data_IF_354961278984
#
_entry.id   IF_354961278984
#
_cell.length_a   1.000
_cell.length_b   1.000
_cell.length_c   1.000
_cell.angle_alpha   90.00
_cell.angle_beta   90.00
_cell.angle_gamma   90.00
#
_symmetry.space_group_name_H-M   'P 1'
#
loop_
_entity.id
_entity.type
_entity.pdbx_description
1 polymer ?
#
# COMPACT_ATOMS: atom_id res chain seq x y z
N UNK A 1 19.31 -6.01 10.62
CA UNK A 1 19.37 -5.32 12.07
C UNK A 1 19.40 -4.30 11.51
N UNK A 2 19.01 -3.10 12.06
CA UNK A 2 18.73 -1.89 11.94
C UNK A 2 19.79 -0.82 12.89
N UNK A 3 21.08 -0.49 13.31
CA UNK A 3 21.84 -0.10 14.21
C UNK A 3 21.39 0.93 15.00
N UNK A 4 21.91 0.97 16.18
CA UNK A 4 21.44 2.91 16.41
C UNK A 4 22.30 3.84 15.97
N UNK A 5 21.10 4.50 15.54
CA UNK A 5 21.72 5.59 15.05
C UNK A 5 21.16 5.71 13.30
N UNK A 6 20.68 4.40 12.94
CA UNK A 6 20.80 4.93 11.59
C UNK A 6 19.19 5.60 11.12
N UNK A 7 19.66 6.66 10.26
CA UNK A 7 18.98 7.66 9.58
C UNK A 7 18.38 8.44 11.16
N UNK A 8 19.17 8.49 11.82
CA UNK A 8 18.80 9.56 12.98
C UNK A 8 17.67 8.53 14.20
N UNK A 9 17.18 7.39 13.58
CA UNK A 9 16.44 6.73 15.02
C UNK A 9 17.51 6.37 16.24
N UNK A 10 16.75 6.28 17.56
CA UNK A 10 17.28 5.58 18.23
C UNK A 10 16.96 4.01 18.03
N UNK A 11 17.70 3.31 18.97
CA UNK A 11 17.82 1.90 19.46
C UNK A 11 18.25 1.07 18.29
N UNK A 12 18.87 -0.24 18.50
CA UNK A 12 19.19 -1.36 18.02
C UNK A 12 17.76 -1.75 17.26
N UNK A 13 16.99 -1.98 16.33
CA UNK A 13 16.17 -2.69 15.67
C UNK A 13 16.56 -3.92 14.87
N UNK A 14 15.92 -5.32 15.66
CA UNK A 14 15.88 -6.14 15.28
C UNK A 14 14.87 -6.63 14.20
N UNK A 15 14.61 -6.93 12.85
CA UNK A 15 13.70 -7.18 12.16
C UNK A 15 14.08 -8.92 11.50
N UNK A 16 12.55 -9.24 11.60
CA UNK A 16 12.69 -10.66 10.75
C UNK A 16 11.72 -10.55 9.24
N UNK A 17 11.65 -10.57 8.53
CA UNK A 17 10.06 -10.82 7.31
C UNK A 17 10.36 -12.13 7.03
N UNK A 18 9.22 -13.05 6.64
CA UNK A 18 9.50 -14.41 6.22
C UNK A 18 8.28 -14.22 5.27
N UNK A 19 8.42 -14.16 4.27
CA UNK A 19 7.39 -14.57 2.74
C UNK A 19 7.24 -15.96 2.58
N UNK A 20 6.30 -16.52 2.29
CA UNK A 20 5.64 -17.41 2.39
C UNK A 20 4.61 -17.37 1.08
N UNK A 21 4.75 -19.07 0.49
CA UNK A 21 3.91 -18.87 -1.20
C UNK A 21 3.31 -20.21 -0.43
N UNK A 22 1.64 -20.13 -0.53
CA UNK A 22 1.07 -21.02 -0.12
C UNK A 22 0.45 -21.94 -1.04
N UNK A 23 -0.21 -23.21 -1.03
CA UNK A 23 -1.34 -23.78 -1.71
C UNK A 23 -2.40 -23.04 -2.09
N UNK A 24 -2.78 -22.38 -1.85
CA UNK A 24 -3.77 -21.50 -1.80
C UNK A 24 -3.94 -20.19 -2.60
N UNK A 25 -2.46 -20.17 -3.64
CA UNK A 25 -2.46 -18.82 -4.50
C UNK A 25 -2.08 -17.62 -3.58
N UNK A 26 -1.54 -18.01 -2.07
CA UNK A 26 -1.10 -16.56 -1.38
C UNK A 26 0.17 -16.65 -0.98
N UNK A 27 0.88 -15.43 -1.56
CA UNK A 27 1.92 -14.87 -0.81
C UNK A 27 1.95 -14.18 0.19
N UNK A 28 2.16 -14.92 1.49
CA UNK A 28 1.96 -14.00 2.65
C UNK A 28 3.85 -13.11 3.00
N UNK A 29 3.38 -12.83 4.16
CA UNK A 29 4.60 -11.58 4.66
C UNK A 29 4.03 -11.32 5.60
N UNK A 30 4.81 -11.84 6.76
CA UNK A 30 4.73 -11.64 8.11
C UNK A 30 6.14 -11.19 8.70
N UNK A 31 6.17 -10.09 9.49
CA UNK A 31 7.05 -9.05 9.97
C UNK A 31 7.06 -9.22 11.69
N UNK A 32 8.30 -9.32 12.00
CA UNK A 32 8.65 -9.07 13.22
C UNK A 32 9.17 -8.15 13.44
N UNK A 33 9.44 -7.22 14.57
CA UNK A 33 10.79 -6.39 15.07
C UNK A 33 10.67 -6.47 16.55
N UNK A 34 11.55 -6.25 17.14
CA UNK A 34 12.15 -6.33 18.53
C UNK A 34 13.30 -4.64 18.46
N UNK A 35 13.43 -3.86 19.86
CA UNK A 35 14.28 -2.80 20.03
C UNK A 35 14.74 -3.13 21.05
N UNK A 36 16.40 -2.06 21.48
CA UNK A 36 16.49 -2.10 22.49
C UNK A 36 16.10 -1.21 23.71
N UNK A 37 15.50 0.05 22.33
CA UNK A 37 15.71 1.36 23.10
C UNK A 37 14.27 1.89 22.22
N UNK A 38 13.29 2.61 22.74
CA UNK A 38 12.28 3.05 22.48
C UNK A 38 12.33 3.77 21.06
N UNK A 39 12.08 3.25 20.09
CA UNK A 39 12.08 3.74 18.69
C UNK A 39 10.35 3.90 17.94
N UNK A 40 10.58 4.35 16.62
CA UNK A 40 9.34 3.98 15.85
C UNK A 40 9.46 3.24 14.88
N UNK A 41 8.17 2.36 14.05
CA UNK A 41 8.61 1.23 12.77
C UNK A 41 7.14 1.28 12.58
N UNK A 42 7.54 1.58 11.21
CA UNK A 42 6.25 1.19 10.48
C UNK A 42 6.73 0.54 9.33
N UNK A 43 6.65 -0.82 9.24
CA UNK A 43 7.38 -1.86 7.65
C UNK A 43 6.05 -2.04 6.75
N UNK A 44 6.40 -2.14 5.52
CA UNK A 44 5.60 -2.14 4.32
C UNK A 44 6.19 -3.07 3.36
N UNK A 45 5.73 -3.28 2.45
CA UNK A 45 6.31 -4.24 0.98
C UNK A 45 5.83 -3.12 0.15
N UNK A 46 6.64 -2.80 -0.53
CA UNK A 46 6.27 -1.67 -1.81
C UNK A 46 6.08 -2.93 -3.00
N UNK A 47 5.64 -3.61 -3.23
CA UNK A 47 5.22 -4.43 -4.36
C UNK A 47 5.06 -3.79 -5.57
N UNK A 48 5.13 -4.00 -6.62
CA UNK A 48 4.62 -3.46 -7.86
C UNK A 48 4.22 -4.43 -8.79
N UNK A 49 2.67 -4.34 -8.86
CA UNK A 49 1.78 -5.58 -9.29
C UNK A 49 1.51 -5.18 -10.88
N UNK A 50 1.51 -5.88 -12.26
CA UNK A 50 1.02 -5.89 -13.43
C UNK A 50 0.33 -6.68 -13.23
N UNK A 51 -1.17 -7.06 -13.46
CA UNK A 51 -2.26 -7.50 -13.32
C UNK A 51 -1.88 -8.01 -14.88
N UNK A 52 -2.02 -7.31 -15.86
CA UNK A 52 -2.22 -6.98 -17.48
C UNK A 52 -0.95 -7.80 -18.43
N UNK A 53 0.67 -8.47 -16.99
CA UNK A 53 1.54 -9.13 -17.18
C UNK A 53 2.65 -8.09 -17.98
N UNK A 54 3.84 -8.88 -18.08
CA UNK A 54 5.09 -7.69 -18.29
C UNK A 54 5.38 -8.11 -19.76
N UNK A 55 5.03 -6.80 -20.51
CA UNK A 55 5.63 -7.09 -22.25
C UNK A 55 6.82 -5.52 -21.95
N UNK A 56 6.77 -5.43 -24.09
CA UNK A 56 7.41 -4.01 -23.97
C UNK A 56 6.88 -2.81 -24.93
N UNK A 57 6.34 -2.20 -24.47
CA UNK A 57 6.29 -1.62 -23.39
C UNK A 57 4.97 -2.19 -22.37
N UNK A 58 5.04 -1.97 -21.53
CA UNK A 58 4.11 -2.77 -20.17
C UNK A 58 3.07 -1.60 -20.31
N UNK A 59 2.00 -2.83 -20.41
CA UNK A 59 0.48 -2.37 -20.86
C UNK A 59 -0.05 -0.88 -19.43
N UNK A 60 -0.46 -0.24 -19.55
CA UNK A 60 -1.29 0.88 -18.33
C UNK A 60 -1.95 -0.04 -17.33
N UNK A 61 -2.26 0.68 -16.63
CA UNK A 61 -2.99 0.41 -15.32
C UNK A 61 -4.76 0.70 -15.53
N UNK A 62 -4.45 1.50 -16.69
CA UNK A 62 -6.21 2.16 -16.36
C UNK A 62 -7.08 1.91 -16.66
N UNK A 63 -7.26 0.70 -17.33
CA UNK A 63 -8.22 -0.56 -17.11
C UNK A 63 -8.44 -1.23 -16.10
N UNK A 64 -7.92 -1.68 -15.44
CA UNK A 64 -7.66 -2.30 -14.03
C UNK A 64 -9.16 -2.13 -13.18
N UNK A 65 -9.74 -2.75 -12.57
CA UNK A 65 -10.96 -2.49 -11.77
C UNK A 65 -10.10 -2.89 -10.26
N UNK A 66 -10.59 -1.91 -9.41
CA UNK A 66 -10.28 -1.31 -7.67
C UNK A 66 -11.25 -1.44 -7.17
N UNK A 67 -11.12 -2.17 -6.10
CA UNK A 67 -11.73 -2.10 -4.89
C UNK A 67 -11.27 -1.79 -3.66
N UNK A 68 -11.62 -0.70 -3.03
CA UNK A 68 -10.89 -0.84 -1.36
C UNK A 68 -11.81 -0.64 -0.56
N UNK A 69 -12.10 -1.81 0.62
CA UNK A 69 -12.16 -1.73 1.96
C UNK A 69 -11.70 -0.12 2.97
N UNK A 70 -12.54 0.65 2.62
CA UNK A 70 -11.90 1.91 3.24
C UNK A 70 -12.82 3.12 2.60
N UNK A 71 -13.28 3.65 4.26
CA UNK A 71 -14.23 5.27 4.16
C UNK A 71 -13.92 6.15 4.26
N UNK A 72 -12.49 6.33 4.33
CA UNK A 72 -11.87 7.02 4.44
C UNK A 72 -10.14 7.01 4.29
N UNK A 73 -9.71 8.31 3.71
CA UNK A 73 -8.01 8.35 3.33
C UNK A 73 -7.61 9.68 3.61
N UNK A 74 -6.49 9.70 3.80
CA UNK A 74 -5.33 10.69 4.47
C UNK A 74 -5.20 11.40 3.11
N UNK A 75 -5.42 13.23 3.47
CA UNK A 75 -5.30 13.78 2.47
C UNK A 75 -3.16 14.21 2.69
N UNK A 76 -3.03 14.75 1.63
CA UNK A 76 -1.54 15.15 1.44
C UNK A 76 -1.59 16.44 1.15
N UNK A 77 -0.13 17.15 1.55
CA UNK A 77 0.39 18.45 1.11
C UNK A 77 1.17 17.93 -0.14
N UNK A 78 1.67 19.37 -0.91
CA UNK A 78 2.08 19.16 -2.06
C UNK A 78 3.66 19.03 -1.97
N UNK A 79 4.45 18.21 -1.03
CA UNK A 79 5.37 17.51 -0.69
C UNK A 79 4.93 15.98 -0.32
N UNK A 80 3.84 15.32 -0.88
CA UNK A 80 3.36 14.16 -0.41
C UNK A 80 3.21 13.95 1.36
N UNK A 81 2.96 14.63 1.96
CA UNK A 81 3.37 14.55 3.39
C UNK A 81 1.54 14.65 4.11
N UNK A 82 1.41 13.43 4.71
CA UNK A 82 0.33 13.83 5.32
C UNK A 82 -0.35 15.27 6.02
N UNK A 83 -1.42 15.68 5.95
CA UNK A 83 -1.85 17.02 6.54
C UNK A 83 -2.51 16.72 8.01
N UNK A 84 -2.03 15.32 8.15
CA UNK A 84 -2.99 15.35 9.51
C UNK A 84 -4.70 14.68 9.36
N UNK A 85 -5.18 15.55 8.58
CA UNK A 85 -6.92 15.09 8.19
C UNK A 85 -6.89 14.22 8.33
N UNK A 86 -8.89 13.42 8.25
CA UNK A 86 -8.75 11.89 7.73
C UNK A 86 -10.48 12.34 6.52
N UNK A 87 -10.19 12.44 5.75
CA UNK A 87 -11.20 12.79 4.91
C UNK A 87 -11.97 11.45 4.24
N UNK A 88 -13.41 11.72 4.38
CA UNK A 88 -14.12 10.54 3.37
C UNK A 88 -13.76 10.10 1.63
N UNK A 89 -13.89 9.01 1.63
CA UNK A 89 -13.72 8.80 0.08
C UNK A 89 -14.68 9.12 -0.81
N UNK A 90 -16.24 9.13 -0.21
CA UNK A 90 -17.17 9.35 -0.77
C UNK A 90 -17.70 10.22 -1.42
N UNK A 91 -17.79 10.65 -2.90
CA UNK A 91 -17.70 11.73 -3.77
C UNK A 91 -16.68 12.31 -4.35
N UNK A 92 -15.90 11.40 -4.25
CA UNK A 92 -14.75 12.04 -4.54
C UNK A 92 -13.29 11.35 -5.73
N UNK A 93 -12.69 11.28 -5.93
CA UNK A 93 -11.83 10.45 -7.00
C UNK A 93 -11.04 9.06 -6.13
N UNK A 94 -11.12 9.48 -5.14
CA UNK A 94 -10.72 8.49 -4.00
C UNK A 94 -11.97 7.13 -3.46
N UNK A 95 -13.07 7.13 -3.95
CA UNK A 95 -14.16 6.53 -4.07
C UNK A 95 -13.91 4.66 -4.49
N UNK A 96 -13.23 3.91 -3.99
CA UNK A 96 -13.69 2.34 -4.22
C UNK A 96 -14.11 1.72 -3.63
N UNK A 97 -14.69 2.60 -2.70
CA UNK A 97 -15.89 1.64 -1.65
C UNK A 97 -16.53 0.26 -2.64
N UNK A 98 -16.55 0.32 -3.95
CA UNK A 98 -17.63 -0.36 -5.45
C UNK A 98 -16.33 -0.64 -5.93
N UNK A 99 -16.18 -1.33 -6.86
CA UNK A 99 -15.70 -1.82 -7.88
C UNK A 99 -15.32 -0.76 -9.33
N UNK A 100 -14.47 -0.06 -9.30
CA UNK A 100 -14.17 0.80 -10.63
C UNK A 100 -13.00 0.65 -10.99
N UNK A 101 -12.71 1.57 -12.61
CA UNK A 101 -11.40 1.60 -13.13
C UNK A 101 -10.77 2.32 -12.66
N UNK A 102 -9.52 1.72 -12.58
CA UNK A 102 -8.35 3.31 -11.67
C UNK A 102 -8.30 4.13 -12.77
N UNK A 103 -8.10 4.22 -14.01
CA UNK A 103 -8.16 5.53 -15.18
C UNK A 103 -9.27 6.12 -14.93
N UNK A 104 -10.77 5.88 -13.97
CA UNK A 104 -11.68 6.45 -14.30
C UNK A 104 -11.34 7.73 -13.45
N UNK A 105 -10.72 8.28 -12.70
CA UNK A 105 -10.41 9.38 -11.78
C UNK A 105 -9.23 9.85 -11.71
N UNK A 106 -7.73 8.91 -12.28
CA UNK A 106 -6.16 9.32 -11.86
C UNK A 106 -6.50 10.63 -12.66
N UNK A 107 -6.69 11.34 -13.30
CA UNK A 107 -6.51 12.77 -14.07
C UNK A 107 -7.36 13.81 -13.85
N UNK A 108 -8.41 13.35 -12.59
CA UNK A 108 -9.39 14.41 -12.15
C UNK A 108 -8.80 15.66 -11.65
N UNK A 109 -9.41 16.94 -11.87
CA UNK A 109 -9.04 18.16 -11.76
C UNK A 109 -9.66 17.81 -9.71
N UNK A 110 -8.67 17.70 -9.38
CA UNK A 110 -8.90 17.46 -7.90
C UNK A 110 -7.57 17.49 -7.12
N UNK A 111 -7.90 18.84 -6.13
CA UNK A 111 -6.16 19.10 -5.34
C UNK A 111 -5.28 17.75 -5.53
N UNK A 112 -5.92 16.59 -4.53
CA UNK A 112 -5.18 15.38 -3.87
C UNK A 112 -4.54 14.71 -5.08
N UNK A 113 -5.28 14.74 -6.13
CA UNK A 113 -4.91 13.93 -7.43
C UNK A 113 -3.70 14.31 -7.62
N UNK A 114 -3.50 15.93 -8.26
CA UNK A 114 -2.33 16.63 -8.64
C UNK A 114 -1.20 16.62 -7.64
N UNK A 115 -1.83 16.48 -6.07
CA UNK A 115 -0.43 16.50 -4.92
C UNK A 115 0.27 15.30 -4.99
N UNK A 116 -0.32 14.04 -5.75
CA UNK A 116 -0.23 12.80 -5.86
C UNK A 116 0.70 12.53 -7.29
N UNK A 117 0.48 13.17 -8.03
CA UNK A 117 0.40 13.05 -9.66
C UNK A 117 -0.40 12.31 -10.50
N UNK A 118 -1.87 11.14 -9.21
CA UNK A 118 -2.40 10.40 -9.51
C UNK A 118 -2.52 10.16 -7.91
N UNK A 119 -2.78 8.48 -8.10
CA UNK A 119 -3.20 8.13 -6.73
C UNK A 119 -1.61 7.66 -6.01
N UNK A 120 -1.66 8.16 -4.47
CA UNK A 120 -0.52 8.06 -3.69
C UNK A 120 -0.95 8.77 -2.37
N UNK A 121 -2.02 7.76 -1.73
CA UNK A 121 -2.42 7.99 -0.65
C UNK A 121 -2.35 6.87 0.31
N UNK A 122 -2.75 7.10 1.51
CA UNK A 122 -3.26 6.16 2.20
C UNK A 122 -4.61 6.17 2.34
N UNK A 123 -4.98 4.59 2.37
CA UNK A 123 -6.68 4.53 2.61
C UNK A 123 -7.01 3.95 4.33
N UNK A 124 -7.68 4.55 5.10
CA UNK A 124 -7.82 3.97 6.10
C UNK A 124 -9.27 2.99 6.46
N UNK A 125 -8.40 2.04 6.56
CA UNK A 125 -9.39 0.62 6.26
C UNK A 125 -9.86 0.46 7.38
N UNK A 126 -10.92 0.01 6.67
CA UNK A 126 -12.58 -0.42 7.80
C UNK A 126 -12.03 -1.63 8.60
N UNK A 127 -11.95 -1.87 9.51
CA UNK A 127 -11.54 -3.10 10.54
C UNK A 127 -12.90 -2.82 11.64
N UNK A 128 -13.13 -4.06 12.19
CA UNK A 128 -14.15 -4.29 13.25
C UNK A 128 -13.25 -4.58 14.52
N UNK A 129 -11.87 -5.04 14.42
CA UNK A 129 -10.97 -4.96 15.62
C UNK A 129 -9.22 -4.46 14.98
N UNK A 130 -9.28 -3.48 16.24
CA UNK A 130 -7.50 -3.55 15.76
C UNK A 130 -6.75 -4.87 15.53
N UNK A 131 -5.71 -4.90 14.77
CA UNK A 131 -5.13 -5.70 14.05
C UNK A 131 -5.67 -7.12 13.54
N UNK A 132 -7.15 -7.39 13.36
CA UNK A 132 -7.53 -8.43 12.60
C UNK A 132 -6.81 -8.20 11.20
N UNK A 133 -6.61 -9.18 10.80
CA UNK A 133 -6.50 -10.13 9.80
C UNK A 133 -7.90 -9.50 8.79
N UNK A 134 -8.02 -9.16 8.13
CA UNK A 134 -8.86 -8.47 7.25
C UNK A 134 -8.64 -7.90 5.47
N UNK A 135 -10.03 -8.31 4.79
CA UNK A 135 -9.79 -8.19 3.49
C UNK A 135 -9.77 -6.13 3.28
N UNK A 136 -8.50 -5.73 2.61
CA UNK A 136 -8.24 -4.77 2.27
C UNK A 136 -8.98 -3.99 1.02
N UNK A 137 -8.19 -4.80 0.18
CA UNK A 137 -8.66 -4.66 -1.72
C UNK A 137 -8.18 -5.28 -2.33
N UNK A 138 -8.89 -5.32 -3.78
CA UNK A 138 -8.69 -6.41 -4.76
C UNK A 138 -8.62 -5.45 -5.69
N UNK A 139 -8.24 -6.02 -6.83
CA UNK A 139 -7.69 -5.47 -8.22
C UNK A 139 -8.07 -6.82 -9.74
N UNK A 140 -8.58 -6.71 -9.91
CA UNK A 140 -8.79 -6.82 -11.25
C UNK A 140 -8.51 -6.85 -12.49
N UNK A 141 -7.29 -7.21 -13.40
CA UNK A 141 -7.57 -7.12 -14.80
C UNK A 141 -8.72 -7.97 -15.76
N UNK A 142 -9.48 -6.89 -16.53
CA UNK A 142 -11.05 -7.35 -17.09
C UNK A 142 -10.07 -8.02 -18.49
N UNK A 143 -9.43 -8.11 -19.23
CA UNK A 143 -8.77 -8.28 -19.96
C UNK A 143 -7.73 -9.79 -20.33
N UNK A 144 -6.85 -10.47 -18.79
CA UNK A 144 -6.67 -11.47 -18.47
C UNK A 144 -7.52 -12.01 -17.20
N UNK A 145 -8.37 -11.69 -17.08
CA UNK A 145 -8.88 -12.40 -15.84
C UNK A 145 -8.25 -12.50 -14.59
N UNK A 146 -7.02 -12.23 -14.14
CA UNK A 146 -5.93 -11.99 -13.41
C UNK A 146 -6.29 -11.02 -11.97
N UNK A 147 -6.71 -11.48 -11.22
CA UNK A 147 -7.04 -11.02 -9.44
C UNK A 147 -6.39 -10.88 -8.86
N UNK A 148 -5.49 -10.00 -7.80
CA UNK A 148 -5.30 -10.07 -6.19
C UNK A 148 -6.08 -9.55 -5.50
N UNK A 149 -6.55 -9.94 -4.39
CA UNK A 149 -6.85 -9.70 -3.25
C UNK A 149 -6.10 -9.32 -2.24
N UNK A 150 -6.11 -8.29 -1.16
CA UNK A 150 -5.29 -8.03 -0.30
C UNK A 150 -5.89 -8.21 1.22
N UNK A 151 -5.05 -8.99 1.87
CA UNK A 151 -5.98 -9.12 3.25
C UNK A 151 -4.57 -8.10 4.40
N UNK A 152 -4.86 -7.70 5.38
CA UNK A 152 -3.55 -7.38 6.30
C UNK A 152 -4.26 -6.84 7.39
N UNK A 153 -3.63 -7.00 8.72
CA UNK A 153 -3.68 -6.88 10.19
C UNK A 153 -3.38 -5.69 10.15
N UNK A 154 -2.70 -4.53 9.28
CA UNK A 154 -2.63 -2.82 9.27
C UNK A 154 -3.74 -1.97 9.54
N UNK A 155 -3.64 -0.98 10.02
CA UNK A 155 -4.98 0.28 10.18
C UNK A 155 -4.72 0.51 8.46
N UNK A 156 -4.29 0.99 8.13
CA UNK A 156 -3.85 1.46 6.41
C UNK A 156 -3.62 0.63 5.32
N UNK A 157 -3.39 1.51 4.05
CA UNK A 157 -2.74 0.72 2.81
C UNK A 157 -2.69 2.03 1.98
N UNK A 158 -1.43 2.17 1.73
CA UNK A 158 -1.10 3.21 0.27
C UNK A 158 -1.37 2.48 -0.63
N UNK A 159 -1.98 2.93 -1.70
CA UNK A 159 -2.57 2.73 -2.86
C UNK A 159 -1.56 3.63 -3.80
N UNK A 160 -0.58 3.32 -4.61
CA UNK A 160 -0.31 3.83 -5.38
C UNK A 160 -0.21 4.11 -6.91
N UNK A 161 -0.41 4.32 -7.64
CA UNK A 161 -0.14 4.45 -9.38
C UNK A 161 0.80 4.02 -10.01
N UNK A 162 1.79 4.07 -9.67
CA UNK A 162 3.34 4.26 -10.54
C UNK A 162 3.40 5.57 -10.55
N UNK A 163 3.17 6.18 -10.52
CA UNK A 163 2.90 8.13 -11.75
C UNK A 163 4.43 8.34 -11.48
N UNK A 164 5.43 8.27 -11.13
CA UNK A 164 6.87 8.28 -11.70
C UNK A 164 7.52 7.77 -12.30
N UNK A 165 7.54 6.66 -12.54
CA UNK A 165 7.90 5.26 -13.95
C UNK A 165 8.09 6.16 -15.38
N UNK A 166 9.49 5.99 -15.15
CA UNK A 166 10.14 6.98 -16.63
C UNK A 166 10.91 5.20 -17.39
N UNK A 167 10.13 4.67 -18.06
CA UNK A 167 10.62 3.96 -18.58
C UNK A 167 11.71 2.99 -18.52
N UNK A 168 11.50 2.42 -17.11
CA UNK A 168 12.84 1.48 -16.73
C UNK A 168 12.83 0.15 -17.42
N UNK A 169 14.05 -0.02 -17.51
CA UNK A 169 14.29 -1.48 -18.27
C UNK A 169 14.15 -2.68 -17.30
N UNK A 170 13.23 -3.42 -17.48
CA UNK A 170 13.25 -4.28 -16.71
C UNK A 170 13.48 -5.67 -17.17
N UNK A 171 13.55 -7.35 -16.65
CA UNK A 171 14.22 -8.12 -17.43
C UNK A 171 12.80 -8.75 -18.92
N UNK A 172 13.57 -9.70 -19.70
CA UNK A 172 13.14 -9.98 -20.99
C UNK A 172 12.96 -9.03 -21.44
N UNK A 173 13.75 -7.75 -21.33
CA UNK A 173 13.45 -6.63 -22.44
C UNK A 173 11.58 -5.57 -22.23
N UNK A 174 11.53 -6.35 -20.79
CA UNK A 174 10.12 -5.15 -20.41
C UNK A 174 10.52 -4.08 -20.34
N UNK A 175 9.62 -3.14 -20.80
CA UNK A 175 9.61 -1.39 -20.14
C UNK A 175 8.90 -1.32 -19.17
N UNK A 176 8.64 -0.45 -17.97
CA UNK A 176 8.11 0.08 -17.36
C UNK A 176 7.62 1.27 -17.30
N UNK A 177 6.96 2.27 -17.85
CA UNK A 177 6.05 3.51 -18.66
C UNK A 177 5.49 3.57 -16.93
N UNK A 178 5.45 4.99 -16.84
CA UNK A 178 4.44 5.77 -16.02
C UNK A 178 2.86 4.46 -15.95
N UNK A 179 2.62 4.75 -14.97
CA UNK A 179 1.40 4.06 -14.59
C UNK A 179 1.35 2.58 -15.45
N UNK A 180 2.03 1.65 -14.77
CA UNK A 180 2.62 0.15 -15.51
C UNK A 180 2.36 -0.91 -14.37
N UNK A 181 1.97 0.13 -13.57
CA UNK A 181 1.89 -1.19 -12.13
C UNK A 181 0.63 -0.43 -10.98
N UNK A 182 0.46 -1.55 -10.29
CA UNK A 182 -0.25 -0.69 -8.87
C UNK A 182 0.88 -1.26 -7.63
N UNK A 183 0.57 -0.14 -6.47
CA UNK A 183 1.30 -0.92 -5.43
C UNK A 183 0.29 -0.83 -3.77
N UNK A 184 0.08 -2.00 -3.44
CA UNK A 184 -0.67 -1.77 -2.11
C UNK A 184 0.19 -2.04 -0.81
N UNK A 185 0.41 -1.21 -0.26
CA UNK A 185 1.37 -0.75 0.68
C UNK A 185 0.62 -0.78 2.55
N UNK A 186 0.13 -1.88 2.44
CA UNK A 186 -0.22 -2.24 4.21
C UNK A 186 0.51 -1.56 5.00
N UNK A 187 0.21 -0.92 6.08
CA UNK A 187 1.27 0.00 6.99
C UNK A 187 0.06 0.65 7.82
N UNK A 188 1.17 1.39 8.90
CA UNK A 188 0.72 2.03 9.23
C UNK A 188 0.36 3.49 9.18
N UNK A 189 -0.49 4.48 9.60
CA UNK A 189 -0.12 6.36 9.02
C UNK A 189 0.69 6.67 8.36
N UNK A 190 1.38 6.88 7.41
CA UNK A 190 2.36 7.55 7.73
C UNK A 190 2.29 9.01 8.06
N UNK A 191 3.71 9.36 8.69
CA UNK A 191 3.84 10.47 9.84
C UNK A 191 2.78 10.66 10.98
N UNK A 192 2.43 9.00 11.38
CA UNK A 192 2.14 9.25 12.76
C UNK A 192 2.87 9.37 13.82
N UNK A 193 4.03 9.64 14.02
CA UNK A 193 5.10 10.20 15.13
C UNK A 193 4.46 11.87 15.05
N UNK A 194 4.49 12.31 14.50
CA UNK A 194 3.73 13.98 14.58
C UNK A 194 2.26 13.97 14.93
N UNK A 195 1.64 12.81 14.85
CA UNK A 195 -0.43 13.31 15.02
C UNK A 195 -0.52 12.18 16.01
N UNK A 196 -0.35 12.66 17.17
CA UNK A 196 -1.20 11.94 18.56
C UNK A 196 -2.79 11.15 18.36
N UNK A 197 -3.05 11.49 17.22
CA UNK A 197 -4.49 10.96 17.32
C UNK A 197 -4.11 9.42 16.09
N UNK A 198 -3.09 9.34 15.24
CA UNK A 198 -2.90 8.09 14.67
C UNK A 198 -2.31 7.11 15.29
N UNK A 199 -2.76 5.84 14.58
CA UNK A 199 -1.99 4.86 15.50
C UNK A 199 -0.65 4.71 15.94
N UNK A 200 -0.20 4.32 16.87
CA UNK A 200 1.04 4.27 17.69
C UNK A 200 2.16 3.74 16.40
N UNK A 201 2.97 4.15 16.07
CA UNK A 201 4.25 3.67 15.34
C UNK A 201 5.05 2.98 16.88
N UNK A 202 5.35 3.62 17.49
CA UNK A 202 6.13 3.12 18.84
C UNK A 202 6.60 2.14 18.93
N UNK A 203 7.56 1.62 19.18
CA UNK A 203 8.10 0.27 19.62
C UNK A 203 9.10 0.78 20.55
N UNK A 204 8.86 -0.36 21.98
CA UNK A 204 9.51 -0.30 23.26
C UNK A 204 10.44 -1.76 23.65
N UNK A 205 11.39 -1.29 24.61
CA UNK A 205 12.41 -2.62 24.45
C UNK A 205 10.90 -3.55 25.45
N UNK A 206 11.28 -5.14 24.97
CA UNK A 206 9.76 -5.84 25.85
C UNK A 206 8.77 -6.32 24.98
N UNK A 207 8.50 -4.82 24.01
CA UNK A 207 7.29 -4.86 22.69
C UNK A 207 8.17 -5.78 21.88
N UNK A 208 7.00 -6.62 20.96
CA UNK A 208 7.17 -6.92 19.79
C UNK A 208 5.88 -6.54 18.86
N UNK A 209 7.12 -5.66 17.64
CA UNK A 209 6.13 -5.64 16.24
C UNK A 209 5.78 -6.48 15.93
N UNK A 210 4.43 -7.00 15.51
CA UNK A 210 3.84 -7.89 14.11
C UNK A 210 3.30 -7.37 13.28
N UNK A 211 3.44 -7.64 12.11
CA UNK A 211 2.32 -7.47 10.98
C UNK A 211 2.09 -8.56 10.21
N UNK A 212 1.21 -8.54 9.58
CA UNK A 212 0.53 -9.83 8.60
C UNK A 212 0.00 -9.09 7.30
N UNK A 213 0.63 -9.46 6.00
CA UNK A 213 -0.36 -8.99 4.58
C UNK A 213 0.12 -10.07 4.05
N UNK A 214 -1.21 -10.67 2.90
CA UNK A 214 -1.56 -11.64 2.40
C UNK A 214 -2.11 -10.97 0.57
N UNK A 215 -1.20 -11.18 -0.06
CA UNK A 215 -1.57 -10.94 -1.52
C UNK A 215 -2.45 -12.51 -1.96
N UNK A 216 -3.59 -12.54 -1.86
CA UNK A 216 -3.60 -13.81 -2.17
C UNK A 216 -4.16 -13.72 -4.51
N UNK A 217 -3.98 -14.34 -4.92
CA UNK A 217 -3.90 -14.35 -6.75
C UNK A 217 -5.30 -15.19 -7.32
N UNK A 218 -5.35 -14.85 -8.37
CA UNK A 218 -6.30 -15.76 -8.88
C UNK A 218 -7.03 -15.37 -10.15
N UNK A 219 -7.86 -16.08 -10.81
CA UNK A 219 -8.18 -15.94 -12.03
C UNK A 219 -9.90 -15.86 -12.19
N UNK A 220 -10.64 -14.63 -12.45
CA UNK A 220 -12.24 -14.84 -12.31
C UNK A 220 -12.46 -15.33 -14.28
N UNK A 221 -13.24 -16.10 -14.13
CA UNK A 221 -13.65 -16.75 -15.09
C UNK A 221 -14.79 -15.87 -15.58
#
# INVERSE_FOLDING_TARGET
ISPYGEEGYSGEVKITVIYSFTNDDELVIEYFATTNKKTVINLTSHGFFSLAGIANPTPAIDNLICEINADFYLPIDDTSIPTGEILRVKGTPFDFTTPKEVGKDIDADHEQIKHGAGYDHCFVLNKEEEGQLSFAAKVTDPNSGRTMEVYTTEPGMQFYSDNWADGYAGQHGATFPRRSAVCFEAQHFPDSPNHSYFPSVVLRPGEQYSQKTIYKFGVQK
#
